data_IF_463242112667
#
_entry.id   IF_463242112667
#
_cell.length_a   1.000
_cell.length_b   1.000
_cell.length_c   1.000
_cell.angle_alpha   90.00
_cell.angle_beta   90.00
_cell.angle_gamma   90.00
#
_symmetry.space_group_name_H-M   'P 1'
#
loop_
_entity.id
_entity.type
_entity.pdbx_description
1 polymer ?
#
# COMPACT_ATOMS: atom_id res chain seq x y z
N UNK A 1 -0.83 5.35 9.80
CA UNK A 1 0.08 4.77 10.75
C UNK A 1 1.91 4.51 10.07
N UNK A 2 2.85 5.29 9.70
CA UNK A 2 4.03 4.10 8.88
C UNK A 2 4.60 3.75 9.89
N UNK A 3 4.96 2.62 9.46
CA UNK A 3 5.59 1.44 9.81
C UNK A 3 7.05 1.22 9.66
N UNK A 4 8.46 1.51 10.53
CA UNK A 4 9.79 1.42 10.28
C UNK A 4 10.45 0.59 8.58
N UNK A 5 9.53 0.04 7.92
CA UNK A 5 9.89 -0.31 6.65
C UNK A 5 9.26 -0.22 5.41
N UNK A 6 8.52 1.47 5.07
CA UNK A 6 8.04 1.92 4.61
C UNK A 6 6.62 0.48 4.01
N UNK A 7 5.98 0.01 5.09
CA UNK A 7 4.92 -0.89 4.89
C UNK A 7 3.81 0.35 5.86
N UNK A 8 2.73 0.17 4.91
CA UNK A 8 1.51 0.75 5.24
C UNK A 8 0.29 0.30 5.38
N UNK A 9 -0.54 0.27 6.51
CA UNK A 9 -1.41 -0.21 6.78
C UNK A 9 -2.63 0.51 5.47
N UNK A 10 -3.13 -0.35 4.91
CA UNK A 10 -4.62 0.02 3.83
C UNK A 10 -5.52 -0.93 3.97
N UNK A 11 -6.64 -0.01 4.27
CA UNK A 11 -7.77 -0.48 4.59
C UNK A 11 -8.67 -0.71 3.09
N UNK A 12 -8.87 -1.98 3.20
CA UNK A 12 -10.00 -2.04 1.57
C UNK A 12 -11.12 -2.07 1.80
N UNK A 13 -12.06 -1.99 1.11
CA UNK A 13 -13.67 -1.36 0.90
C UNK A 13 -14.43 -2.75 1.66
N UNK A 14 -13.48 -3.62 1.76
CA UNK A 14 -14.19 -4.80 2.51
C UNK A 14 -13.57 -5.00 3.57
N UNK A 15 -13.30 -3.74 4.42
CA UNK A 15 -12.87 -3.65 6.13
C UNK A 15 -11.97 -4.86 6.82
N UNK A 16 -11.06 -4.86 5.40
CA UNK A 16 -9.52 -5.29 5.79
C UNK A 16 -8.82 -5.12 5.90
N UNK A 17 -7.99 -5.09 7.01
CA UNK A 17 -6.91 -4.37 6.98
C UNK A 17 -5.49 -5.12 6.62
N UNK A 18 -4.69 -4.38 5.66
CA UNK A 18 -3.45 -5.02 5.02
C UNK A 18 -2.46 -4.18 5.50
N UNK A 19 -1.14 -5.43 5.55
CA UNK A 19 0.07 -4.43 5.32
C UNK A 19 0.78 -4.34 3.66
N UNK A 20 0.74 -3.81 3.18
CA UNK A 20 1.27 -2.95 2.12
C UNK A 20 2.66 -2.07 2.14
N UNK A 21 3.66 -2.77 1.43
CA UNK A 21 4.58 -2.11 0.71
C UNK A 21 5.05 -1.46 -0.47
N UNK A 22 5.36 -0.43 -0.50
CA UNK A 22 5.34 0.70 -1.27
C UNK A 22 6.37 -0.29 -2.68
N UNK A 23 5.92 -0.31 -4.16
CA UNK A 23 6.92 -0.52 -5.34
C UNK A 23 8.06 0.01 -5.23
N UNK A 24 8.67 -0.28 -5.72
CA UNK A 24 10.59 0.02 -6.09
C UNK A 24 9.87 1.38 -7.32
N UNK A 25 8.94 1.12 -8.36
CA UNK A 25 8.67 1.89 -9.19
C UNK A 25 8.39 3.14 -8.50
N UNK A 26 7.65 3.56 -7.25
CA UNK A 26 7.24 4.32 -6.75
C UNK A 26 7.72 5.10 -5.58
N UNK A 27 8.88 4.37 -5.49
CA UNK A 27 10.28 5.01 -4.34
C UNK A 27 10.99 5.61 -5.60
N UNK A 28 11.23 5.20 -7.05
CA UNK A 28 11.67 6.18 -7.41
C UNK A 28 11.11 7.50 -8.01
N UNK A 29 10.05 7.07 -8.05
CA UNK A 29 9.78 8.82 -8.92
C UNK A 29 9.33 9.51 -6.96
N UNK A 30 9.84 9.31 -6.13
CA UNK A 30 9.80 9.97 -4.89
C UNK A 30 7.77 10.38 -4.40
N UNK A 31 6.93 8.73 -5.16
CA UNK A 31 5.68 9.32 -4.84
C UNK A 31 5.41 8.80 -3.08
N UNK A 32 5.24 10.04 -2.61
CA UNK A 32 5.10 9.69 -0.86
C UNK A 32 3.49 9.60 -0.90
N UNK A 33 3.15 8.97 0.54
CA UNK A 33 1.55 8.71 0.21
C UNK A 33 1.31 9.03 2.07
N UNK A 34 0.25 9.55 1.96
CA UNK A 34 -0.28 9.86 3.18
C UNK A 34 -1.50 9.47 3.22
N UNK A 35 -1.95 9.46 4.83
CA UNK A 35 -2.78 8.85 5.38
C UNK A 35 -4.28 9.56 4.83
N UNK A 36 -5.66 8.67 4.18
CA UNK A 36 -6.31 9.62 3.15
C UNK A 36 -6.11 9.01 2.23
N UNK A 37 -5.06 8.85 1.35
CA UNK A 37 -4.73 8.99 0.16
C UNK A 37 -5.56 7.78 -0.34
N UNK A 38 -6.26 7.52 -1.57
CA UNK A 38 -6.55 6.44 -2.75
C UNK A 38 -5.48 5.74 -3.32
N UNK A 39 -5.13 4.57 -2.94
CA UNK A 39 -4.02 3.61 -3.67
C UNK A 39 -4.70 2.27 -3.56
N UNK A 40 -3.88 2.15 -5.32
CA UNK A 40 -4.45 0.30 -6.04
C UNK A 40 -3.22 -0.51 -5.34
N UNK A 41 -3.49 -1.26 -4.74
CA UNK A 41 -2.83 -2.33 -4.17
C UNK A 41 -3.08 -3.55 -4.90
N UNK A 42 -1.90 -4.18 -5.26
CA UNK A 42 -2.18 -5.92 -5.57
C UNK A 42 -1.93 -6.60 -4.05
N UNK A 43 -2.88 -7.87 -4.00
CA UNK A 43 -2.89 -8.96 -3.26
C UNK A 43 -1.94 -9.89 -3.62
N UNK A 44 -1.32 -10.72 -2.53
CA UNK A 44 -0.70 -12.06 -3.07
C UNK A 44 -1.77 -13.07 -3.26
N UNK A 45 -1.85 -13.68 -4.37
CA UNK A 45 -2.51 -14.95 -4.32
C UNK A 45 -3.10 -15.91 -2.84
N UNK A 46 -1.60 -15.54 -2.16
CA UNK A 46 -0.83 -16.67 -1.34
C UNK A 46 -1.37 -16.18 0.48
N UNK A 47 -1.57 -14.43 0.75
CA UNK A 47 -1.38 -14.11 1.85
C UNK A 47 -2.40 -12.69 1.30
N UNK A 48 -3.80 -13.24 1.64
CA UNK A 48 -4.87 -12.02 1.51
C UNK A 48 -4.67 -10.30 2.68
N UNK A 49 -3.52 -11.06 3.58
CA UNK A 49 -2.58 -9.74 4.34
C UNK A 49 -1.45 -9.43 4.44
N UNK A 50 -0.97 -9.47 3.15
CA UNK A 50 0.29 -8.89 2.28
C UNK A 50 -0.38 -8.35 0.93
N UNK A 51 0.28 -7.06 0.55
CA UNK A 51 0.27 -6.12 -0.55
C UNK A 51 0.80 -5.57 -1.13
N UNK A 52 1.26 -5.70 -2.19
CA UNK A 52 1.98 -4.41 -3.17
C UNK A 52 1.54 -2.95 -3.13
N UNK A 53 1.66 -1.91 -3.19
CA UNK A 53 1.20 -0.79 -3.79
C UNK A 53 1.86 -0.59 -5.07
N UNK A 54 1.16 -0.27 -5.80
CA UNK A 54 1.52 0.22 -7.54
C UNK A 54 1.28 1.31 -8.20
N UNK A 55 -0.01 1.70 -7.24
CA UNK A 55 -0.50 3.29 -7.89
C UNK A 55 -1.16 3.63 -6.93
N UNK A 56 -1.10 5.48 -6.95
CA UNK A 56 -1.82 6.11 -6.29
C UNK A 56 -2.71 7.24 -6.80
N UNK A 57 -3.70 7.32 -6.42
CA UNK A 57 -4.90 7.95 -7.34
C UNK A 57 -4.62 9.59 -6.67
N UNK A 58 -4.62 10.37 -7.83
CA UNK A 58 -4.87 11.62 -7.09
C UNK A 58 -6.10 12.14 -6.74
#
# INVERSE_FOLDING_TARGET
ETLPNAMFRVELQNKHVILAHISGKMRKHFIRILPGDRVLVELSPYDLTKGRITYRFK
#
